data_IF_440483739653
#
_entry.id   IF_440483739653
#
_cell.length_a   1.000
_cell.length_b   1.000
_cell.length_c   1.000
_cell.angle_alpha   90.00
_cell.angle_beta   90.00
_cell.angle_gamma   90.00
#
_symmetry.space_group_name_H-M   'P 1'
#
loop_
_entity.id
_entity.type
_entity.pdbx_description
1 polymer ?
#
# COMPACT_ATOMS: atom_id res chain seq x y z
N UNK A 1 6.47 4.54 -2.39
CA UNK A 1 4.88 4.79 -2.75
C UNK A 1 4.73 3.50 -3.70
N UNK A 2 5.84 3.31 -4.52
CA UNK A 2 6.02 1.82 -5.08
C UNK A 2 5.67 0.69 -4.43
N UNK A 3 6.35 0.35 -3.07
CA UNK A 3 6.03 -0.50 -2.24
C UNK A 3 4.54 -0.75 -1.78
N UNK A 4 4.02 0.12 -1.98
CA UNK A 4 2.09 -0.19 -1.83
C UNK A 4 1.61 -0.69 -2.79
N UNK A 5 2.08 -0.88 -4.24
CA UNK A 5 1.84 -1.09 -5.59
C UNK A 5 1.89 -3.02 -5.12
N UNK A 6 2.90 -3.03 -4.91
CA UNK A 6 4.00 -4.31 -5.04
C UNK A 6 3.48 -5.09 -3.38
N UNK A 7 2.74 -5.07 -2.61
CA UNK A 7 2.90 -5.64 -1.38
C UNK A 7 3.22 -7.02 -0.99
N UNK A 8 3.02 -7.51 -1.52
CA UNK A 8 3.96 -9.31 -1.96
C UNK A 8 4.92 -9.14 -1.75
N UNK A 9 5.81 -8.23 -2.42
CA UNK A 9 7.09 -8.14 -2.75
C UNK A 9 8.06 -7.34 -1.59
N UNK A 10 7.05 -6.72 -0.60
CA UNK A 10 7.47 -5.66 0.75
C UNK A 10 8.26 -7.04 1.92
N UNK A 11 9.53 -6.49 1.60
CA UNK A 11 10.21 -7.57 2.79
C UNK A 11 9.69 -6.69 4.73
N UNK A 12 10.09 -7.71 5.64
CA UNK A 12 9.43 -7.85 7.17
C UNK A 12 9.93 -6.73 7.35
N UNK A 13 11.23 -6.50 7.00
CA UNK A 13 11.84 -5.31 7.85
C UNK A 13 11.58 -3.86 6.98
N UNK A 14 10.89 -3.25 5.72
CA UNK A 14 10.51 -2.28 5.47
C UNK A 14 9.05 -2.50 4.96
N UNK A 15 7.94 -3.14 5.52
CA UNK A 15 6.71 -3.41 6.07
C UNK A 15 6.16 -2.15 7.54
N UNK A 16 6.86 -2.69 8.25
CA UNK A 16 6.94 -0.92 9.39
C UNK A 16 7.14 0.31 8.79
N UNK A 17 8.21 0.12 8.02
CA UNK A 17 8.74 1.74 7.79
C UNK A 17 7.17 1.98 6.85
N UNK A 18 6.88 1.32 5.88
CA UNK A 18 5.98 1.76 4.71
C UNK A 18 4.75 1.97 5.36
N UNK A 19 4.15 1.35 6.73
CA UNK A 19 3.24 1.95 7.27
C UNK A 19 3.41 2.65 8.58
N UNK A 20 4.57 2.99 8.82
CA UNK A 20 5.24 4.49 9.44
C UNK A 20 4.62 5.63 9.00
N UNK A 21 5.45 5.67 7.53
CA UNK A 21 5.20 6.47 6.63
C UNK A 21 3.83 6.86 6.16
N UNK A 22 2.86 6.15 5.85
CA UNK A 22 1.55 6.13 5.79
C UNK A 22 0.72 6.57 6.86
N UNK A 23 1.05 6.45 8.33
CA UNK A 23 0.36 7.16 8.96
C UNK A 23 0.93 8.96 9.53
N UNK A 24 2.12 8.45 8.89
CA UNK A 24 2.44 9.86 8.71
C UNK A 24 2.16 11.06 7.52
N UNK A 25 1.71 10.52 6.71
CA UNK A 25 0.83 11.24 5.59
C UNK A 25 -0.60 11.49 5.98
N UNK A 26 -0.99 10.71 7.05
CA UNK A 26 -2.27 10.87 8.10
C UNK A 26 -2.45 11.79 8.82
N UNK A 27 -0.86 12.30 9.39
CA UNK A 27 -0.78 13.58 10.04
C UNK A 27 -0.65 12.76 11.61
N UNK A 28 0.32 11.58 12.05
CA UNK A 28 0.97 11.33 12.97
C UNK A 28 1.88 11.32 13.51
N UNK A 29 2.49 11.41 14.02
CA UNK A 29 4.31 11.50 14.42
C UNK A 29 4.43 10.20 14.73
N UNK A 30 5.23 9.10 13.96
CA UNK A 30 5.77 7.49 14.36
C UNK A 30 6.99 7.63 14.55
N UNK A 31 6.94 5.96 15.55
CA UNK A 31 8.18 6.27 15.75
C UNK A 31 8.34 4.54 15.48
N UNK A 32 8.85 4.12 14.87
CA UNK A 32 9.82 2.45 14.37
C UNK A 32 10.33 2.04 16.04
N UNK A 33 10.16 0.65 15.72
CA UNK A 33 10.83 0.24 17.47
C UNK A 33 11.45 -1.06 16.43
N UNK A 34 12.91 -0.88 16.48
CA UNK A 34 13.68 -1.84 15.78
C UNK A 34 13.71 -3.14 16.28
N UNK A 35 13.55 -4.51 15.69
CA UNK A 35 13.59 -5.89 16.72
C UNK A 35 14.86 -6.61 17.24
N UNK A 36 14.44 -7.03 18.20
CA UNK A 36 14.64 -8.01 19.31
C UNK A 36 13.92 -8.28 20.34
N UNK A 37 13.33 -6.72 21.08
CA UNK A 37 12.87 -6.83 21.86
C UNK A 37 11.69 -5.85 21.97
N UNK A 38 11.18 -5.83 20.82
CA UNK A 38 9.79 -5.04 20.51
C UNK A 38 8.29 -5.17 20.86
N UNK A 39 8.16 -6.12 21.47
CA UNK A 39 7.56 -6.65 22.39
C UNK A 39 5.89 -6.87 22.00
N UNK A 40 6.26 -7.20 20.48
CA UNK A 40 4.81 -7.73 19.71
C UNK A 40 4.39 -5.97 19.39
N UNK A 41 5.14 -4.93 19.06
CA UNK A 41 4.50 -3.64 18.81
C UNK A 41 5.95 -3.16 17.98
N UNK A 42 5.94 -2.94 16.39
CA UNK A 42 6.70 -2.43 15.69
C UNK A 42 6.71 -1.11 15.49
N UNK A 43 5.39 -0.07 15.80
CA UNK A 43 4.72 1.09 15.35
C UNK A 43 4.57 1.57 16.70
N UNK A 44 5.13 2.80 17.34
CA UNK A 44 3.97 3.88 17.72
C UNK A 44 3.76 5.26 16.97
N UNK A 45 2.18 5.08 17.25
CA UNK A 45 2.07 6.37 16.37
C UNK A 45 0.88 7.19 16.87
N UNK A 46 1.25 8.83 17.18
CA UNK A 46 0.49 9.62 17.87
C UNK A 46 -0.34 10.64 16.98
N UNK A 47 -1.06 11.43 17.73
CA UNK A 47 -1.63 12.48 17.09
C UNK A 47 -3.40 13.03 17.24
N UNK A 48 -2.63 13.88 18.52
CA UNK A 48 -3.25 14.90 19.55
C UNK A 48 -3.75 13.70 20.58
N UNK A 49 -4.91 13.41 21.06
CA UNK A 49 -4.78 12.68 22.27
C UNK A 49 -4.61 10.91 21.59
N UNK A 50 -4.80 10.60 20.19
CA UNK A 50 -4.90 9.65 20.11
C UNK A 50 -3.37 8.99 19.90
N UNK A 51 -3.04 7.78 20.65
CA UNK A 51 -1.91 7.34 20.77
C UNK A 51 -2.09 5.44 20.04
N UNK A 52 -1.88 5.30 18.81
CA UNK A 52 -1.85 3.94 18.58
C UNK A 52 -0.48 3.03 18.74
N UNK A 53 -1.00 1.61 19.34
CA UNK A 53 0.67 0.51 19.03
C UNK A 53 -0.11 -0.27 18.35
N UNK A 54 0.85 -0.33 17.26
CA UNK A 54 0.82 -1.23 15.76
C UNK A 54 1.52 -2.54 15.79
N UNK A 55 1.35 -3.41 15.77
CA UNK A 55 2.07 -4.68 15.37
C UNK A 55 1.89 -4.42 13.47
N UNK A 56 2.82 -4.99 12.83
CA UNK A 56 2.61 -5.16 11.31
C UNK A 56 3.14 -7.08 11.03
N UNK A 57 2.77 -7.54 9.66
CA UNK A 57 3.08 -8.58 9.59
C UNK A 57 2.85 -8.96 8.10
N UNK A 58 4.36 -9.03 7.49
CA UNK A 58 4.34 -8.53 6.07
C UNK A 58 4.53 -10.22 5.54
N UNK A 59 2.88 -11.00 5.26
CA UNK A 59 2.70 -12.23 4.73
C UNK A 59 2.93 -12.53 3.28
N UNK A 60 3.17 -13.10 2.38
CA UNK A 60 2.87 -13.82 1.39
C UNK A 60 1.18 -14.88 1.21
N UNK A 61 0.11 -14.25 0.50
CA UNK A 61 -0.61 -14.94 -0.16
C UNK A 61 -0.41 -15.70 -0.85
N UNK A 62 0.71 -16.14 -1.75
CA UNK A 62 1.21 -16.99 -2.60
C UNK A 62 0.78 -18.61 -2.10
N UNK A 63 -0.24 -19.28 -3.07
CA UNK A 63 -0.65 -20.42 -2.64
C UNK A 63 0.52 -21.34 -1.98
N UNK A 64 1.72 -21.21 -2.02
CA UNK A 64 3.24 -22.71 -1.53
C UNK A 64 3.04 -22.22 -0.15
N UNK A 65 2.67 -20.45 0.54
CA UNK A 65 3.26 -20.74 1.94
C UNK A 65 2.46 -19.82 2.24
N UNK A 66 1.24 -19.76 2.13
CA UNK A 66 0.02 -18.87 2.57
C UNK A 66 0.16 -18.67 4.55
N UNK A 67 0.62 -17.48 4.49
CA UNK A 67 0.79 -17.25 5.97
C UNK A 67 -0.41 -16.20 6.55
N UNK A 68 -1.53 -16.70 7.84
CA UNK A 68 -2.55 -15.76 8.18
C UNK A 68 -1.94 -15.63 9.67
N UNK A 69 -2.16 -14.27 10.06
CA UNK A 69 -1.99 -13.95 11.20
C UNK A 69 -3.15 -14.45 12.51
N UNK A 70 -2.26 -15.54 13.54
CA UNK A 70 -3.00 -16.03 14.23
C UNK A 70 -3.71 -15.38 14.91
N UNK A 71 -4.36 -16.40 16.52
CA UNK A 71 -4.37 -15.28 17.97
C UNK A 71 -3.34 -15.03 18.49
N UNK A 72 -1.88 -15.61 18.49
CA UNK A 72 -1.19 -15.59 19.31
C UNK A 72 -0.67 -14.26 19.36
N UNK A 73 -0.40 -13.45 17.71
CA UNK A 73 -0.11 -12.37 17.36
C UNK A 73 -0.98 -11.20 18.24
N UNK A 74 -1.83 -11.69 18.31
CA UNK A 74 -3.17 -10.45 18.28
C UNK A 74 -3.23 -10.60 20.13
N UNK A 75 -2.80 -11.33 20.57
CA UNK A 75 -2.80 -12.04 22.59
C UNK A 75 -1.45 -11.23 22.59
N UNK A 76 -0.27 -11.52 22.09
CA UNK A 76 1.20 -10.47 22.07
C UNK A 76 0.98 -9.44 22.03
N UNK A 77 0.54 -8.56 20.96
CA UNK A 77 0.03 -7.15 21.16
C UNK A 77 -0.55 -6.82 22.20
N UNK A 78 -1.77 -7.37 22.83
CA UNK A 78 -2.68 -6.71 23.61
C UNK A 78 -2.03 -7.00 25.16
N UNK A 79 -1.21 -8.05 25.48
CA UNK A 79 -0.76 -7.88 26.49
C UNK A 79 0.64 -6.39 26.88
N UNK A 80 0.85 -6.07 25.54
CA UNK A 80 2.30 -5.25 25.96
C UNK A 80 1.44 -3.31 25.63
N UNK A 81 0.10 -4.04 25.57
CA UNK A 81 -0.67 -2.05 25.51
C UNK A 81 -0.55 -1.49 26.85
N UNK A 82 -0.09 -0.21 26.83
CA UNK A 82 -0.09 0.38 27.81
C UNK A 82 -1.32 1.30 28.06
N UNK A 83 -1.44 1.94 29.00
CA UNK A 83 -2.78 2.56 29.51
C UNK A 83 -3.42 3.55 28.07
N UNK A 84 -4.20 3.64 27.76
CA UNK A 84 -4.87 4.74 26.96
C UNK A 84 -4.16 4.60 25.10
N UNK A 85 -3.74 3.48 25.27
CA UNK A 85 -3.23 2.72 23.65
C UNK A 85 -3.83 2.20 22.89
N UNK A 86 -4.24 2.62 21.52
CA UNK A 86 -5.00 1.63 20.75
C UNK A 86 -4.30 0.73 19.78
N UNK A 87 -4.90 -0.54 20.27
CA UNK A 87 -3.86 -1.74 19.30
C UNK A 87 -4.36 -1.68 18.54
N UNK A 88 -3.78 -1.77 16.88
CA UNK A 88 -3.87 -2.25 15.79
C UNK A 88 -3.03 -3.35 15.15
N UNK A 89 -3.37 -4.15 13.87
CA UNK A 89 -2.52 -5.17 13.52
C UNK A 89 -2.49 -4.81 12.19
N UNK A 90 -1.94 -4.84 11.23
CA UNK A 90 -1.60 -4.37 10.19
C UNK A 90 -1.31 -5.86 9.15
N UNK A 91 -1.56 -6.12 8.70
CA UNK A 91 -0.97 -7.41 7.30
C UNK A 91 -0.77 -7.38 6.17
N UNK A 92 -0.07 -7.73 5.38
CA UNK A 92 -0.63 -7.90 3.50
C UNK A 92 -0.94 -8.85 3.69
N UNK A 93 -1.21 -9.84 4.91
CA UNK A 93 -2.15 -11.41 4.27
C UNK A 93 -3.41 -11.18 4.70
N UNK A 94 -3.59 -12.34 5.78
CA UNK A 94 -4.93 -12.47 6.31
C UNK A 94 -5.45 -13.39 7.68
N UNK A 95 -6.30 -12.25 8.39
CA UNK A 95 -6.00 -13.22 9.45
C UNK A 95 -7.04 -13.98 9.42
N UNK A 96 -6.81 -15.24 10.97
CA UNK A 96 -7.49 -16.18 11.08
C UNK A 96 -9.14 -15.95 11.77
N UNK A 97 -10.34 -16.92 11.87
CA UNK A 97 -11.17 -16.90 12.53
C UNK A 97 -11.00 -16.99 14.05
N UNK A 98 -10.09 -17.77 14.76
CA UNK A 98 -9.87 -17.07 16.02
C UNK A 98 -9.07 -15.57 16.06
N UNK A 99 -8.10 -15.42 15.14
CA UNK A 99 -7.48 -14.17 15.48
C UNK A 99 -8.88 -12.79 15.66
N UNK A 100 -9.63 -13.13 14.82
CA UNK A 100 -10.69 -12.01 14.58
C UNK A 100 -11.55 -12.40 15.89
N UNK A 101 -11.87 -13.66 16.28
CA UNK A 101 -12.69 -13.17 17.70
C UNK A 101 -11.66 -12.74 18.94
N UNK A 102 -10.47 -13.24 19.25
CA UNK A 102 -9.82 -12.14 20.24
C UNK A 102 -9.13 -10.93 19.79
N UNK A 103 -9.25 -10.92 18.41
CA UNK A 103 -9.17 -9.70 18.52
C UNK A 103 -10.84 -8.44 18.93
N UNK A 104 -11.50 -8.86 17.89
CA UNK A 104 -13.29 -8.57 19.11
C UNK A 104 -13.42 -8.34 20.29
N UNK A 105 -12.63 -9.26 20.81
CA UNK A 105 -12.91 -9.46 22.69
C UNK A 105 -11.67 -8.29 23.37
N UNK A 106 -10.89 -7.86 22.77
CA UNK A 106 -9.87 -7.14 23.15
C UNK A 106 -9.38 -6.11 22.66
N UNK A 107 -10.41 -5.71 21.80
CA UNK A 107 -10.67 -4.43 21.52
C UNK A 107 -9.88 -3.84 20.21
N UNK A 108 -8.96 -4.51 19.73
CA UNK A 108 -7.52 -4.80 18.87
C UNK A 108 -8.37 -4.34 17.25
N UNK A 109 -7.60 -3.50 15.87
CA UNK A 109 -8.20 -3.37 15.11
C UNK A 109 -7.54 -4.27 14.25
N UNK A 110 -7.69 -4.66 13.17
CA UNK A 110 -7.49 -5.82 11.74
C UNK A 110 -7.35 -5.23 10.93
N UNK A 111 -6.13 -4.37 10.33
CA UNK A 111 -6.01 -4.27 8.98
C UNK A 111 -5.32 -5.08 8.46
N UNK A 112 -6.28 -5.51 7.04
CA UNK A 112 -5.49 -6.42 6.10
C UNK A 112 -5.31 -5.38 4.81
N UNK A 113 -5.14 -6.09 3.49
CA UNK A 113 -4.50 -5.91 2.09
C UNK A 113 -6.11 -4.47 1.85
N UNK A 114 -6.94 -5.26 1.99
CA UNK A 114 -8.16 -3.57 1.98
C UNK A 114 -8.22 -2.72 3.02
N UNK A 115 -7.87 -2.56 4.14
CA UNK A 115 -7.33 -1.71 5.48
C UNK A 115 -6.39 -1.06 4.84
N UNK A 116 -5.18 -1.55 4.09
CA UNK A 116 -3.98 -0.78 3.64
C UNK A 116 -4.25 -0.09 2.56
N UNK A 117 -4.70 -0.68 1.44
CA UNK A 117 -5.31 0.35 0.19
C UNK A 117 -6.57 1.73 0.24
N UNK A 118 -7.20 1.48 1.77
CA UNK A 118 -8.16 2.44 2.52
C UNK A 118 -7.45 3.31 3.24
N UNK A 119 -6.22 3.02 3.67
CA UNK A 119 -5.66 4.15 4.39
C UNK A 119 -4.72 5.20 3.12
N UNK A 120 -4.11 3.80 2.41
CA UNK A 120 -3.84 4.88 0.95
C UNK A 120 -4.46 5.86 0.74
N UNK A 121 -5.40 5.44 0.37
CA UNK A 121 -6.52 6.14 -0.38
C UNK A 121 -6.78 7.61 0.73
N UNK A 122 -7.24 7.32 2.13
CA UNK A 122 -6.87 8.33 2.61
C UNK A 122 -6.09 9.50 2.81
N UNK A 123 -4.49 8.59 2.70
CA UNK A 123 -3.43 9.55 2.71
C UNK A 123 -2.87 10.40 1.58
N UNK A 124 -3.33 9.64 0.63
CA UNK A 124 -2.82 9.98 -0.57
C UNK A 124 -3.69 9.57 -1.87
N UNK A 125 -5.18 10.29 -2.27
CA UNK A 125 -6.00 10.18 -3.39
C UNK A 125 -5.37 10.35 -4.24
N UNK A 126 -4.32 11.16 -4.44
CA UNK A 126 -4.14 11.61 -6.23
C UNK A 126 -2.92 10.16 -5.97
N UNK A 127 -2.45 9.36 -5.52
CA UNK A 127 -1.58 8.31 -5.69
C UNK A 127 -3.03 7.20 -6.40
N UNK A 128 -3.73 7.07 -5.35
CA UNK A 128 -4.95 5.94 -5.88
C UNK A 128 -5.53 6.41 -7.35
N UNK A 129 -5.42 7.32 -7.54
CA UNK A 129 -6.04 7.74 -8.62
C UNK A 129 -4.80 7.45 -10.05
N UNK A 130 -4.03 7.88 -9.92
CA UNK A 130 -2.85 7.68 -10.37
C UNK A 130 -2.57 6.02 -10.90
N UNK A 131 -2.60 4.96 -9.43
CA UNK A 131 -2.77 3.79 -9.66
C UNK A 131 -3.57 3.00 -10.61
N UNK A 132 -5.17 3.87 -10.21
CA UNK A 132 -6.53 3.21 -11.00
C UNK A 132 -6.02 3.75 -12.83
N UNK A 133 -5.84 4.59 -12.91
CA UNK A 133 -5.69 5.33 -14.37
C UNK A 133 -4.15 4.52 -14.82
N UNK A 134 -3.13 3.96 -14.26
CA UNK A 134 -2.07 3.34 -14.66
C UNK A 134 -2.39 2.02 -14.92
N UNK A 135 -3.68 1.34 -14.47
CA UNK A 135 -3.79 0.15 -14.55
C UNK A 135 -5.08 -0.33 -15.27
N UNK A 136 -5.65 0.97 -15.56
CA UNK A 136 -6.77 0.85 -16.88
C UNK A 136 -6.06 1.32 -17.96
N UNK A 137 -4.76 1.65 -18.55
CA UNK A 137 -3.96 1.97 -19.52
C UNK A 137 -3.44 0.96 -19.58
N UNK A 138 -2.88 -0.38 -18.57
CA UNK A 138 -2.43 -1.26 -19.06
C UNK A 138 -3.22 -2.19 -20.01
N UNK A 139 -4.63 -2.24 -19.58
CA UNK A 139 -5.51 -3.10 -20.25
C UNK A 139 -5.41 -2.53 -21.60
N UNK A 140 -5.27 -1.22 -22.10
CA UNK A 140 -5.58 -1.21 -23.90
C UNK A 140 -4.24 -1.25 -24.82
N UNK A 141 -3.74 -2.24 -24.29
CA UNK A 141 -2.55 -2.28 -25.22
C UNK A 141 -1.61 -1.38 -26.39
N UNK A 142 -1.73 -0.24 -25.64
CA UNK A 142 -1.19 0.96 -25.87
C UNK A 142 0.79 0.61 -25.88
N UNK A 143 1.14 1.01 -26.32
CA UNK A 143 2.63 1.00 -26.52
C UNK A 143 3.20 1.89 -25.79
N UNK A 144 4.37 1.59 -24.49
CA UNK A 144 5.02 2.68 -24.00
C UNK A 144 5.81 3.52 -24.53
N UNK A 145 5.90 4.84 -24.04
CA UNK A 145 6.54 5.76 -24.47
C UNK A 145 8.03 5.51 -24.44
N UNK A 146 9.21 5.55 -25.65
CA UNK A 146 9.99 5.59 -25.89
C UNK A 146 11.26 7.04 -25.05
N UNK A 147 10.55 7.78 -24.55
CA UNK A 147 11.33 8.67 -24.15
C UNK A 147 11.16 8.92 -22.87
N UNK A 148 10.21 8.88 -22.32
CA UNK A 148 10.12 8.45 -20.69
C UNK A 148 9.65 7.49 -20.12
N UNK A 149 9.80 6.72 -20.74
CA UNK A 149 9.38 4.91 -20.28
C UNK A 149 8.24 4.77 -19.51
N UNK A 150 7.45 5.86 -18.74
CA UNK A 150 6.42 5.73 -17.70
C UNK A 150 5.04 6.21 -18.55
N UNK A 151 4.91 6.37 -19.51
CA UNK A 151 3.44 6.95 -20.25
C UNK A 151 3.40 5.80 -20.95
N UNK A 152 2.24 6.10 -22.17
CA UNK A 152 1.56 4.92 -23.23
C UNK A 152 1.09 6.25 -24.05
N UNK A 153 1.38 5.83 -25.32
CA UNK A 153 1.21 6.57 -27.00
C UNK A 153 -0.24 6.12 -26.83
N UNK A 154 -1.16 7.20 -27.23
CA UNK A 154 -2.38 7.30 -27.67
C UNK A 154 -2.60 8.00 -28.79
N UNK A 155 -3.21 7.12 -30.40
CA UNK A 155 -3.01 7.60 -31.32
C UNK A 155 -4.20 8.23 -31.56
N UNK A 156 -3.90 10.01 -32.16
CA UNK A 156 -4.52 10.99 -32.12
C UNK A 156 -4.85 11.15 -33.23
N UNK A 157 -5.98 11.79 -34.37
CA UNK A 157 -6.23 12.31 -35.42
C UNK A 157 -5.80 13.97 -35.76
N UNK A 158 -5.06 14.49 -36.51
CA UNK A 158 -5.12 15.97 -36.79
C UNK A 158 -5.83 16.44 -38.12
N UNK A 159 -6.72 16.79 -37.52
CA UNK A 159 -7.93 17.61 -39.16
C UNK A 159 -7.61 18.67 -39.75
N UNK A 160 -6.18 19.18 -39.19
CA UNK A 160 -5.45 21.12 -39.59
C UNK A 160 -4.37 20.38 -40.31
N UNK A 161 -3.80 18.68 -40.14
CA UNK A 161 -2.46 18.60 -40.46
C UNK A 161 -2.77 16.97 -41.45
N UNK A 162 -4.56 16.92 -41.31
CA UNK A 162 -4.81 15.13 -42.16
C UNK A 162 -4.10 14.48 -42.02
N UNK A 163 -3.37 14.11 -40.85
CA UNK A 163 -2.87 13.03 -39.99
C UNK A 163 -3.35 12.34 -39.26
N UNK A 164 -2.60 11.08 -39.06
CA UNK A 164 -2.78 10.49 -37.54
C UNK A 164 -1.57 10.72 -36.52
N UNK A 165 -1.52 11.17 -35.69
CA UNK A 165 0.24 11.14 -34.39
C UNK A 165 -0.05 10.36 -33.28
N UNK A 166 0.96 10.22 -32.59
CA UNK A 166 0.79 9.69 -31.44
C UNK A 166 1.01 10.89 -30.06
N UNK A 167 0.54 10.68 -29.14
CA UNK A 167 0.95 11.19 -27.77
C UNK A 167 1.29 10.86 -26.53
N UNK A 168 2.35 10.64 -25.74
CA UNK A 168 2.11 10.25 -24.42
C UNK A 168 1.03 11.16 -23.71
N UNK A 169 0.54 10.31 -23.17
CA UNK A 169 -0.27 10.30 -22.33
C UNK A 169 0.25 11.18 -20.78
N UNK A 170 1.39 11.14 -20.34
CA UNK A 170 2.69 11.32 -19.31
C UNK A 170 3.35 12.43 -19.54
N UNK A 171 4.36 12.37 -20.59
CA UNK A 171 5.08 13.03 -21.16
C UNK A 171 4.42 14.39 -22.07
N UNK A 172 3.75 13.92 -22.73
CA UNK A 172 3.06 14.81 -23.83
C UNK A 172 3.84 15.25 -24.89
N UNK A 173 4.87 13.97 -25.13
CA UNK A 173 5.71 14.07 -26.26
C UNK A 173 4.75 13.35 -27.05
N UNK A 174 4.68 14.13 -28.98
CA UNK A 174 4.03 13.89 -29.85
C UNK A 174 5.21 12.92 -31.04
N UNK A 175 4.69 12.17 -31.28
CA UNK A 175 5.16 11.50 -32.55
C UNK A 175 4.63 11.52 -33.60
N UNK A 176 4.98 11.37 -34.75
CA UNK A 176 4.54 11.15 -35.99
C UNK A 176 4.74 9.98 -36.88
N UNK A 177 5.76 9.21 -36.56
CA UNK A 177 6.06 7.99 -37.14
C UNK A 177 5.57 6.59 -36.23
N UNK A 178 5.36 5.71 -36.86
CA UNK A 178 4.86 4.53 -36.11
C UNK A 178 5.46 3.52 -35.23
N UNK A 179 5.86 4.21 -34.08
CA UNK A 179 6.56 3.92 -32.84
C UNK A 179 6.80 1.83 -33.07
N UNK A 180 6.16 1.19 -33.98
CA UNK A 180 5.64 -0.19 -34.20
C UNK A 180 6.23 -0.77 -35.14
N UNK A 181 7.33 -0.33 -35.48
CA UNK A 181 8.89 -1.18 -36.25
C UNK A 181 9.56 -1.88 -35.24
#
# INVERSE_FOLDING_TARGET
MQKFLHLDEISAGDFPKAIAKLYDWLGYTTTIRDGFNDNYIDIIATKGQKNLAIQTKAYSLNFDKAHAVDKSVVNGLHSNLKDGQQGIIVTTGVFTSPAMEDAKRQSIKLYDRTAIYQLVVAANPNLAAEVLYRKSLDELNLSRCPKCHAGYLAKLYSSKKDKYYYQCLNCHEISYENQLD
#
